data_IF_699548695286
#
_entry.id   IF_699548695286
#
_cell.length_a   1.000
_cell.length_b   1.000
_cell.length_c   1.000
_cell.angle_alpha   90.00
_cell.angle_beta   90.00
_cell.angle_gamma   90.00
#
_symmetry.space_group_name_H-M   'P 1'
#
loop_
_entity.id
_entity.type
_entity.pdbx_description
1 polymer ?
#
# COMPACT_ATOMS: atom_id res chain seq x y z
N UNK A 1 -0.54 -13.07 -21.56
CA UNK A 1 -1.23 -11.99 -21.39
C UNK A 1 -0.44 -11.79 -19.88
N UNK A 2 0.85 -11.07 -19.77
CA UNK A 2 1.05 -11.32 -18.39
C UNK A 2 0.72 -9.77 -17.83
N UNK A 3 0.00 -9.87 -16.85
CA UNK A 3 -0.23 -9.24 -15.60
C UNK A 3 0.88 -8.20 -15.45
N UNK A 4 1.24 -6.87 -15.79
CA UNK A 4 2.18 -6.34 -15.66
C UNK A 4 1.46 -5.53 -14.49
N UNK A 5 2.21 -5.70 -12.83
CA UNK A 5 1.96 -5.04 -11.86
C UNK A 5 2.59 -4.07 -11.28
N UNK A 6 3.62 -4.06 -12.13
CA UNK A 6 4.85 -2.77 -11.68
C UNK A 6 4.47 -2.10 -12.18
N UNK A 7 3.76 -0.84 -12.26
CA UNK A 7 3.72 0.75 -13.15
C UNK A 7 5.04 1.09 -13.51
N UNK A 8 5.43 1.39 -14.34
CA UNK A 8 6.74 1.88 -14.88
C UNK A 8 7.12 3.68 -14.65
N UNK A 9 5.78 3.79 -14.21
CA UNK A 9 5.97 5.45 -13.69
C UNK A 9 5.80 5.59 -12.81
N UNK A 10 6.42 5.01 -11.52
CA UNK A 10 6.37 5.38 -10.12
C UNK A 10 4.59 5.35 -9.41
N UNK A 11 4.40 6.00 -8.18
CA UNK A 11 3.28 6.52 -7.77
C UNK A 11 2.31 7.24 -8.60
N UNK A 12 0.83 6.71 -8.47
CA UNK A 12 0.25 7.81 -8.86
C UNK A 12 0.03 9.21 -8.11
N UNK A 13 0.31 10.26 -8.68
CA UNK A 13 -0.23 11.60 -7.56
C UNK A 13 -0.96 11.12 -6.97
N UNK A 14 -2.22 10.97 -6.83
CA UNK A 14 -3.30 10.58 -5.98
C UNK A 14 -3.42 9.76 -5.75
N UNK A 15 -3.80 8.89 -4.79
CA UNK A 15 -4.04 7.34 -4.16
C UNK A 15 -5.22 6.85 -4.79
N UNK A 16 -5.05 5.47 -5.04
CA UNK A 16 -6.55 5.02 -5.76
C UNK A 16 -6.68 3.85 -5.09
N UNK A 17 -8.10 3.35 -4.90
CA UNK A 17 -8.42 2.11 -4.28
C UNK A 17 -7.47 1.02 -5.09
N UNK A 18 -7.23 0.67 -6.30
CA UNK A 18 -6.09 -0.09 -7.04
C UNK A 18 -4.75 0.14 -6.65
N UNK A 19 -4.80 0.85 -6.67
CA UNK A 19 -3.04 1.22 -6.46
C UNK A 19 -2.70 0.87 -4.95
N UNK A 20 -3.58 1.55 -3.75
CA UNK A 20 -3.50 1.15 -2.42
C UNK A 20 -3.80 -0.45 -2.30
N UNK A 21 -4.51 -1.40 -2.99
CA UNK A 21 -4.79 -2.73 -3.00
C UNK A 21 -3.34 -3.01 -3.25
N UNK A 22 -2.25 -2.64 -4.55
CA UNK A 22 -1.52 -3.31 -5.55
C UNK A 22 -0.39 -2.75 -3.74
N UNK A 23 0.11 -1.55 -3.41
CA UNK A 23 0.96 -1.10 -2.69
C UNK A 23 1.02 -2.15 -1.47
N UNK A 24 -0.72 -2.20 -0.53
CA UNK A 24 -0.81 -3.54 0.35
C UNK A 24 -0.70 -4.92 -0.12
N UNK A 25 -0.66 -5.64 -1.56
CA UNK A 25 -0.64 -6.82 -1.40
C UNK A 25 -1.72 -7.36 -1.49
N UNK A 26 -2.90 -6.51 -1.00
CA UNK A 26 -4.41 -7.08 -1.13
C UNK A 26 -4.89 -7.07 -2.36
N UNK A 27 -5.59 -8.60 -2.39
CA UNK A 27 -6.86 -8.91 -3.36
C UNK A 27 -8.42 -8.66 -3.41
N UNK A 28 -8.58 -8.63 -1.78
CA UNK A 28 -9.64 -8.69 -1.00
C UNK A 28 -9.82 -7.71 -0.06
N UNK A 29 -10.76 -6.74 0.17
CA UNK A 29 -11.19 -5.67 0.97
C UNK A 29 -11.31 -6.72 2.67
N UNK A 30 -10.49 -7.03 2.92
CA UNK A 30 -10.97 -7.89 4.22
C UNK A 30 -10.04 -6.62 5.32
N UNK A 31 -10.78 -6.27 6.42
CA UNK A 31 -9.74 -5.47 7.43
C UNK A 31 -8.17 -6.25 8.30
N UNK A 32 -8.70 -7.48 7.93
CA UNK A 32 -7.54 -8.51 8.90
C UNK A 32 -6.44 -7.93 8.23
N UNK A 33 -6.61 -8.65 6.60
CA UNK A 33 -5.75 -8.64 5.82
C UNK A 33 -4.90 -7.29 5.51
N UNK A 34 -5.84 -6.22 5.22
CA UNK A 34 -5.12 -4.71 5.29
C UNK A 34 -4.12 -4.52 6.39
N UNK A 35 -4.48 -4.59 7.62
CA UNK A 35 -3.76 -5.00 9.01
C UNK A 35 -2.39 -5.50 8.78
N UNK A 36 -2.89 -6.57 8.52
CA UNK A 36 -1.59 -7.67 8.25
C UNK A 36 -0.34 -7.30 7.71
N UNK A 37 -0.55 -6.76 5.98
CA UNK A 37 -0.04 -6.10 4.97
C UNK A 37 0.72 -5.23 5.37
N UNK A 38 -0.31 -4.10 6.20
CA UNK A 38 0.21 -2.88 6.66
C UNK A 38 1.46 -2.50 7.54
N UNK A 39 1.70 -3.56 8.58
CA UNK A 39 2.33 -3.99 9.46
C UNK A 39 3.64 -4.79 9.08
N UNK A 40 3.54 -5.54 7.97
CA UNK A 40 4.66 -5.99 7.33
C UNK A 40 5.35 -4.69 6.72
N UNK A 41 4.54 -3.98 5.77
CA UNK A 41 5.06 -3.24 5.26
C UNK A 41 5.80 -1.92 5.81
N UNK A 42 5.16 -1.50 6.76
CA UNK A 42 5.78 -0.11 7.62
C UNK A 42 6.94 -0.40 8.30
N UNK A 43 7.05 -2.20 8.70
CA UNK A 43 8.65 -2.66 9.49
C UNK A 43 9.41 -2.15 8.44
N UNK A 44 9.49 -2.77 6.89
CA UNK A 44 10.29 -3.31 6.36
C UNK A 44 10.43 -1.85 5.36
N UNK A 45 9.83 -1.02 5.37
CA UNK A 45 9.98 0.53 5.09
C UNK A 45 10.12 1.34 6.45
N UNK A 46 10.26 1.26 7.33
CA UNK A 46 10.78 1.95 8.37
C UNK A 46 12.04 2.44 8.12
N UNK A 47 12.42 4.07 8.29
CA UNK A 47 13.20 4.99 8.15
C UNK A 47 14.31 4.45 9.05
N UNK A 48 14.19 4.17 10.17
CA UNK A 48 15.26 3.63 11.24
C UNK A 48 15.46 2.52 10.83
N UNK A 49 15.50 1.17 9.87
CA UNK A 49 15.79 0.20 9.47
C UNK A 49 16.32 0.15 7.85
N UNK A 50 16.57 1.69 7.94
CA UNK A 50 17.45 1.82 6.16
C UNK A 50 16.19 2.12 5.42
N UNK A 51 14.89 2.17 5.38
CA UNK A 51 13.47 2.32 4.98
C UNK A 51 13.49 3.76 4.02
N UNK A 52 12.18 3.87 3.43
CA UNK A 52 12.29 5.58 3.00
C UNK A 52 10.99 6.49 3.54
N UNK A 53 10.71 7.61 3.78
CA UNK A 53 9.87 7.85 4.48
C UNK A 53 8.83 8.25 3.91
N UNK A 54 9.20 8.39 2.48
CA UNK A 54 8.51 8.72 1.13
C UNK A 54 7.66 6.83 0.99
N UNK A 55 7.95 5.90 1.26
CA UNK A 55 8.00 4.72 0.94
C UNK A 55 6.70 4.18 2.08
N UNK A 56 7.17 4.93 3.18
CA UNK A 56 6.20 5.10 4.73
C UNK A 56 5.02 5.30 4.24
N UNK A 57 4.80 6.88 4.06
CA UNK A 57 4.26 7.59 3.76
C UNK A 57 2.95 7.08 2.57
N UNK A 58 3.22 6.30 1.43
CA UNK A 58 2.62 5.52 0.50
C UNK A 58 1.97 4.15 1.44
N UNK A 59 2.76 3.76 2.31
CA UNK A 59 2.11 2.70 2.79
C UNK A 59 1.05 2.88 3.41
N UNK A 60 1.22 4.19 4.17
CA UNK A 60 -0.07 5.08 5.32
C UNK A 60 -1.19 4.97 4.29
N UNK A 61 -0.82 5.78 3.20
CA UNK A 61 -2.06 6.51 2.67
C UNK A 61 -3.24 5.47 2.17
N UNK A 62 -2.21 4.26 1.59
CA UNK A 62 -2.77 3.30 0.93
C UNK A 62 -3.97 2.51 2.16
N UNK A 63 -3.34 2.25 3.04
CA UNK A 63 -4.53 1.85 4.53
C UNK A 63 -5.67 2.64 4.60
N UNK A 64 -4.97 4.24 4.83
CA UNK A 64 -6.20 5.37 5.25
C UNK A 64 -7.41 5.23 3.91
N UNK A 65 -7.07 5.30 3.02
CA UNK A 65 -8.14 5.10 1.56
C UNK A 65 -8.40 4.02 1.86
N UNK A 66 -8.25 2.57 1.82
CA UNK A 66 -8.80 0.89 2.00
C UNK A 66 -10.02 1.12 2.83
N UNK A 67 -8.86 1.63 4.40
CA UNK A 67 -10.26 1.90 5.67
C UNK A 67 -11.68 2.67 5.34
N UNK A 68 -11.23 4.01 5.12
CA UNK A 68 -12.10 4.94 4.67
C UNK A 68 -13.42 4.03 3.46
N UNK A 69 -13.00 3.56 2.51
CA UNK A 69 -13.87 2.69 1.65
C UNK A 69 -14.55 1.76 2.22
N UNK A 70 -14.01 1.32 2.91
CA UNK A 70 -14.84 0.32 4.10
C UNK A 70 -16.22 0.80 4.87
N UNK A 71 -16.13 1.62 4.93
CA UNK A 71 -17.11 2.51 6.16
C UNK A 71 -18.59 2.57 4.92
#
# INVERSE_FOLDING_TARGET
MGINIWRHAGFLKEMTAAEAMSILGVFALKRSSIDTNYRMLVRANHPDSGGSDYLSQKVNEARELLLRNMK
#
